data_IF_006461554782
#
_entry.id   IF_006461554782
#
_cell.length_a   1.000
_cell.length_b   1.000
_cell.length_c   1.000
_cell.angle_alpha   90.00
_cell.angle_beta   90.00
_cell.angle_gamma   90.00
#
_symmetry.space_group_name_H-M   'P 1'
#
loop_
_entity.id
_entity.type
_entity.pdbx_description
1 polymer ?
#
# COMPACT_ATOMS: atom_id res chain seq x y z
N UNK A 1 1.38 7.33 -12.48
CA UNK A 1 1.02 7.24 -10.90
C UNK A 1 -0.61 7.96 -10.56
N UNK A 2 -0.68 8.83 -11.11
CA UNK A 2 -1.96 9.96 -10.44
C UNK A 2 -2.91 8.87 -11.81
N UNK A 3 -2.76 9.06 -12.36
CA UNK A 3 -3.87 8.64 -13.53
C UNK A 3 -4.06 7.14 -13.21
N UNK A 4 -3.39 6.21 -12.45
CA UNK A 4 -3.83 4.83 -11.97
C UNK A 4 -4.44 5.04 -10.75
N UNK A 5 -4.57 5.94 -9.67
CA UNK A 5 -5.25 6.28 -8.36
C UNK A 5 -6.32 6.73 -9.29
N UNK A 6 -6.59 7.70 -10.15
CA UNK A 6 -8.35 7.57 -10.52
C UNK A 6 -8.68 6.32 -10.86
N UNK A 7 -8.09 5.63 -11.96
CA UNK A 7 -8.78 4.20 -12.06
C UNK A 7 -8.56 3.34 -11.12
N UNK A 8 -8.28 3.44 -9.84
CA UNK A 8 -8.45 2.61 -8.65
C UNK A 8 -9.55 2.98 -7.84
N UNK A 9 -9.81 4.60 -7.80
CA UNK A 9 -10.91 4.77 -7.33
C UNK A 9 -12.39 4.81 -8.18
N UNK A 10 -11.99 5.01 -9.41
CA UNK A 10 -13.63 4.94 -10.43
C UNK A 10 -13.70 3.51 -10.58
N UNK A 11 -13.04 2.36 -10.09
CA UNK A 11 -13.12 0.91 -10.46
C UNK A 11 -13.82 0.17 -8.94
N UNK A 12 -13.25 0.97 -7.75
CA UNK A 12 -14.04 0.76 -6.80
C UNK A 12 -15.77 1.48 -6.58
N UNK A 13 -15.77 2.64 -6.61
CA UNK A 13 -16.31 3.64 -6.79
C UNK A 13 -18.04 2.76 -7.92
N UNK A 14 -17.15 2.68 -8.93
CA UNK A 14 -18.45 2.23 -10.26
C UNK A 14 -19.11 0.28 -10.32
N UNK A 15 -18.02 -0.32 -9.39
CA UNK A 15 -18.20 -1.61 -8.82
C UNK A 15 -18.20 -2.53 -10.19
N UNK A 16 -17.49 -2.06 -10.89
CA UNK A 16 -17.53 -2.85 -12.57
C UNK A 16 -16.77 -4.51 -12.20
N UNK A 17 -18.10 -5.37 -12.27
CA UNK A 17 -17.63 -7.13 -12.75
C UNK A 17 -16.58 -7.54 -11.29
N UNK A 18 -16.22 -6.91 -10.50
CA UNK A 18 -15.43 -7.75 -9.71
C UNK A 18 -15.72 -7.31 -8.13
N UNK A 19 -16.11 -6.16 -8.53
CA UNK A 19 -16.24 -5.75 -6.65
C UNK A 19 -17.79 -5.21 -6.02
N UNK A 20 -18.65 -5.44 -6.73
CA UNK A 20 -20.15 -4.36 -6.37
C UNK A 20 -20.11 -4.16 -4.78
N UNK A 21 -19.04 -4.87 -4.04
CA UNK A 21 -19.19 -4.50 -2.38
C UNK A 21 -18.02 -3.88 -1.89
N UNK A 22 -16.99 -3.49 -2.86
CA UNK A 22 -15.39 -3.31 -2.22
C UNK A 22 -15.72 -1.27 -1.77
N UNK A 23 -16.80 -0.86 -2.41
CA UNK A 23 -17.24 0.87 -1.88
C UNK A 23 -17.50 0.69 -0.45
N UNK A 24 -18.23 -0.23 0.00
CA UNK A 24 -19.22 -0.44 1.35
C UNK A 24 -18.19 -0.94 2.32
N UNK A 25 -16.58 -1.79 2.13
CA UNK A 25 -15.99 -2.25 2.63
C UNK A 25 -14.80 -2.01 2.51
N UNK A 26 -14.01 -1.30 1.92
CA UNK A 26 -12.60 -0.76 1.76
C UNK A 26 -12.39 0.53 1.83
N UNK A 27 -11.55 0.63 3.22
CA UNK A 27 -10.86 1.94 3.56
C UNK A 27 -9.70 2.40 2.82
N UNK A 28 -9.59 3.56 2.51
CA UNK A 28 -8.44 4.24 1.73
C UNK A 28 -7.48 5.50 2.80
N UNK A 29 -6.44 5.24 2.51
CA UNK A 29 -5.82 5.94 3.25
C UNK A 29 -4.78 6.41 2.21
N UNK A 30 -4.23 7.56 2.21
CA UNK A 30 -2.99 7.85 1.42
C UNK A 30 -2.04 8.82 2.32
N UNK A 31 -0.89 8.49 1.78
CA UNK A 31 0.69 9.42 2.68
C UNK A 31 1.11 9.75 1.46
N UNK A 32 1.65 10.87 0.87
CA UNK A 32 2.66 11.20 0.38
C UNK A 32 3.66 11.94 1.12
N UNK A 33 5.04 11.29 0.46
CA UNK A 33 6.01 11.63 1.41
C UNK A 33 7.27 12.34 0.55
N UNK A 34 8.04 13.00 1.04
CA UNK A 34 8.94 13.34 0.76
C UNK A 34 10.49 13.77 1.55
N UNK A 35 10.44 15.02 2.20
CA UNK A 35 10.56 15.86 3.30
C UNK A 35 10.37 15.24 4.35
N UNK A 36 8.85 14.87 4.24
CA UNK A 36 7.67 14.98 5.25
C UNK A 36 7.46 13.42 4.67
N UNK A 37 6.08 12.99 5.61
CA UNK A 37 5.27 12.40 5.36
C UNK A 37 3.58 13.14 5.74
N UNK A 38 3.14 13.22 4.48
CA UNK A 38 1.96 14.30 4.44
C UNK A 38 0.67 13.16 4.42
N UNK A 39 0.23 13.00 4.80
CA UNK A 39 -1.78 12.43 4.92
C UNK A 39 -2.38 13.23 4.04
N UNK A 40 -2.92 13.26 3.00
CA UNK A 40 -3.58 12.96 1.83
C UNK A 40 -5.31 12.96 2.16
N UNK A 41 -5.26 11.43 2.85
CA UNK A 41 -6.53 11.48 3.18
C UNK A 41 -6.30 10.28 4.43
N UNK A 42 -6.90 10.46 5.06
CA UNK A 42 -7.52 9.78 6.56
C UNK A 42 -7.94 8.48 5.80
N UNK A 43 -8.01 7.06 6.81
CA UNK A 43 -8.67 6.05 6.15
C UNK A 43 -10.12 6.23 6.26
N UNK A 44 -10.92 6.01 5.53
CA UNK A 44 -11.80 6.39 5.36
C UNK A 44 -12.99 5.24 4.24
N UNK A 45 -14.00 5.12 3.74
CA UNK A 45 -14.87 4.42 3.04
C UNK A 45 -14.46 5.44 1.29
N UNK A 46 -14.90 5.28 0.49
CA UNK A 46 -14.80 6.31 -0.54
C UNK A 46 -15.99 6.38 -0.56
N UNK A 47 -16.34 8.19 -0.82
CA UNK A 47 -17.91 8.58 -1.76
C UNK A 47 -17.96 8.27 -2.67
N UNK A 48 -19.37 8.25 -3.60
CA UNK A 48 -19.79 7.77 -4.71
C UNK A 48 -18.42 9.07 -5.92
N UNK A 49 -18.68 10.08 -5.28
CA UNK A 49 -17.85 11.00 -6.70
C UNK A 49 -16.26 11.53 -5.92
N UNK A 50 -16.12 11.23 -4.65
CA UNK A 50 -14.48 11.10 -4.45
C UNK A 50 -13.69 11.43 -5.78
N UNK A 51 -12.85 12.54 -5.72
CA UNK A 51 -11.53 12.31 -6.24
C UNK A 51 -10.42 12.40 -5.55
N UNK A 52 -9.21 10.80 -5.80
CA UNK A 52 -8.72 11.13 -5.18
C UNK A 52 -7.34 12.04 -5.11
N UNK A 53 -6.59 12.84 -4.02
CA UNK A 53 -6.08 13.57 -4.18
C UNK A 53 -4.87 13.78 -5.17
N UNK A 54 -4.12 14.31 -5.95
CA UNK A 54 -3.02 14.67 -7.08
C UNK A 54 -2.01 14.46 -6.07
N UNK A 55 -1.05 13.93 -6.10
CA UNK A 55 0.34 13.52 -5.70
C UNK A 55 0.94 14.50 -6.82
N UNK A 56 1.72 15.38 -6.50
CA UNK A 56 2.73 16.27 -6.68
C UNK A 56 4.41 16.25 -6.22
N UNK A 57 5.29 16.11 -7.08
CA UNK A 57 6.74 16.10 -6.74
C UNK A 57 7.19 17.50 -5.82
N UNK A 58 7.67 16.82 -4.64
CA UNK A 58 8.19 18.07 -3.65
C UNK A 58 9.51 17.54 -3.36
N UNK A 59 10.42 18.62 -3.05
CA UNK A 59 11.37 18.30 -2.15
C UNK A 59 12.62 17.61 -2.49
N UNK A 60 13.63 16.83 -1.88
CA UNK A 60 14.80 16.39 -2.11
C UNK A 60 14.97 15.36 -1.45
N UNK A 61 14.38 15.09 -0.78
CA UNK A 61 14.87 13.82 0.12
C UNK A 61 13.70 12.62 -0.04
N UNK A 62 13.73 11.73 0.68
CA UNK A 62 12.93 10.17 0.39
C UNK A 62 12.77 9.69 1.77
N UNK A 63 12.05 10.10 2.54
CA UNK A 63 11.98 10.15 4.40
C UNK A 63 10.66 8.58 3.85
N UNK A 64 11.17 7.26 3.45
CA UNK A 64 10.33 6.82 3.40
C UNK A 64 9.80 5.60 4.90
N UNK A 65 10.88 5.78 5.57
CA UNK A 65 10.62 5.47 6.99
C UNK A 65 9.72 6.28 8.02
N UNK A 66 9.94 7.60 8.05
CA UNK A 66 8.82 8.39 8.30
C UNK A 66 7.48 7.74 8.01
N UNK A 67 7.37 7.97 6.61
CA UNK A 67 6.01 7.55 5.71
C UNK A 67 5.30 5.90 6.30
N UNK A 68 6.64 4.80 6.49
CA UNK A 68 5.88 3.77 7.05
C UNK A 68 5.90 4.10 8.66
N UNK A 69 6.64 4.27 9.46
CA UNK A 69 6.08 4.81 10.67
C UNK A 69 4.92 4.92 10.84
N UNK A 70 4.41 6.06 10.00
CA UNK A 70 3.08 6.81 9.64
C UNK A 70 1.93 5.85 9.40
N UNK A 71 2.39 5.54 8.26
CA UNK A 71 0.97 4.17 7.82
C UNK A 71 0.87 3.44 8.83
N UNK A 72 2.05 2.74 9.77
CA UNK A 72 1.90 1.82 10.50
C UNK A 72 1.01 2.12 11.88
N UNK A 73 1.29 3.68 11.77
CA UNK A 73 0.71 4.40 13.19
C UNK A 73 -0.54 4.40 13.47
N UNK A 74 -0.90 4.93 11.73
CA UNK A 74 -2.85 5.32 11.39
C UNK A 74 -3.50 3.80 11.24
N UNK A 75 -2.94 2.83 10.62
CA UNK A 75 -3.25 1.51 10.72
C UNK A 75 -3.72 0.80 12.55
N UNK A 76 -2.90 1.03 13.32
CA UNK A 76 -2.87 0.94 14.74
C UNK A 76 -4.16 1.44 15.46
N UNK A 77 -3.97 2.55 14.82
CA UNK A 77 -5.10 3.63 15.79
C UNK A 77 -6.43 2.68 14.81
N UNK A 78 -6.64 2.51 13.78
CA UNK A 78 -7.76 2.76 12.96
C UNK A 78 -8.22 1.07 13.52
N UNK A 79 -7.40 -0.07 13.99
CA UNK A 79 -7.71 -1.48 14.27
C UNK A 79 -8.12 -1.29 15.69
N UNK A 80 -7.21 -0.07 16.69
CA UNK A 80 -8.07 0.46 18.22
C UNK A 80 -9.41 0.79 18.00
N UNK A 81 -9.96 1.67 16.97
CA UNK A 81 -11.19 1.98 16.53
C UNK A 81 -12.13 1.02 16.36
N UNK A 82 -11.69 0.42 15.16
CA UNK A 82 -12.48 -0.90 14.98
C UNK A 82 -13.51 -2.24 16.21
N UNK A 83 -11.93 -2.46 17.19
CA UNK A 83 -12.27 -3.41 18.54
C UNK A 83 -12.88 -2.60 19.34
N UNK A 84 -12.79 -0.83 19.42
CA UNK A 84 -13.86 -0.70 20.53
C UNK A 84 -15.13 -0.38 20.01
N UNK A 85 -15.35 -0.25 18.22
CA UNK A 85 -16.71 -0.44 18.22
C UNK A 85 -17.11 -1.62 17.90
N UNK A 86 -16.44 -3.00 18.23
CA UNK A 86 -16.66 -4.36 18.16
C UNK A 86 -16.92 -4.56 16.25
N UNK A 87 -16.03 -4.02 15.56
CA UNK A 87 -16.45 -4.09 14.23
C UNK A 87 -15.19 -4.82 13.86
N UNK A 88 -16.01 -6.16 12.96
CA UNK A 88 -14.77 -7.13 12.43
C UNK A 88 -14.00 -5.72 11.24
N UNK A 89 -12.97 -6.44 11.22
CA UNK A 89 -12.26 -5.26 9.75
C UNK A 89 -11.29 -6.72 9.31
N UNK A 90 -10.86 -6.92 7.99
CA UNK A 90 -10.04 -7.88 7.18
C UNK A 90 -8.08 -7.36 7.76
N UNK A 91 -7.54 -7.58 7.51
CA UNK A 91 -5.88 -7.74 7.41
C UNK A 91 -5.11 -6.54 6.80
N UNK A 92 -5.14 -5.15 7.26
CA UNK A 92 -4.97 -4.20 6.70
C UNK A 92 -3.45 -4.41 5.68
N UNK A 93 -3.91 -3.16 4.65
CA UNK A 93 -2.20 -3.88 3.43
C UNK A 93 -1.62 -2.19 3.50
N UNK A 94 -0.49 -2.06 3.56
CA UNK A 94 0.42 -1.12 3.40
C UNK A 94 1.21 -0.91 2.20
N UNK A 95 0.79 -0.61 1.29
CA UNK A 95 1.79 -0.65 -0.10
C UNK A 95 2.97 0.65 0.12
N UNK A 96 3.95 0.29 -0.36
CA UNK A 96 4.86 1.37 -0.37
C UNK A 96 5.31 1.87 -1.57
N UNK A 97 5.27 2.55 -2.20
CA UNK A 97 5.95 2.96 -3.46
C UNK A 97 6.40 3.78 -3.51
N UNK A 98 7.69 3.62 -4.16
CA UNK A 98 8.97 4.67 -4.25
C UNK A 98 9.52 4.64 -5.51
N UNK A 99 10.25 5.37 -6.36
CA UNK A 99 11.64 5.49 -7.51
C UNK A 99 12.96 5.58 -7.11
N UNK A 100 13.13 5.61 -5.46
CA UNK A 100 14.42 6.49 -5.45
C UNK A 100 15.01 5.03 -3.94
N UNK A 101 16.40 5.89 -3.53
CA UNK A 101 16.64 5.40 -1.98
C UNK A 101 15.99 5.48 -0.74
N UNK A 102 15.87 5.18 0.37
CA UNK A 102 15.36 6.48 1.36
C UNK A 102 16.68 7.31 1.66
N UNK A 103 16.35 8.54 1.56
CA UNK A 103 17.19 9.54 1.92
C UNK A 103 16.74 10.51 2.62
N UNK A 104 17.59 11.23 3.78
CA UNK A 104 17.24 11.97 4.51
C UNK A 104 17.27 11.91 5.85
N UNK A 105 17.34 12.68 7.43
CA UNK A 105 16.74 12.14 8.31
C UNK A 105 16.88 10.96 8.85
N UNK A 106 15.70 10.51 8.55
CA UNK A 106 15.90 9.22 9.15
C UNK A 106 15.75 8.15 8.20
N UNK A 107 16.92 8.32 6.89
CA UNK A 107 17.57 7.04 6.40
C UNK A 107 18.67 6.69 6.84
N UNK A 108 19.03 6.09 7.90
CA UNK A 108 20.27 5.91 8.78
C UNK A 108 20.01 4.26 8.37
N UNK A 109 21.41 3.52 8.55
CA UNK A 109 21.19 2.15 8.74
C UNK A 109 20.11 1.73 9.91
N UNK A 110 20.66 2.09 10.67
CA UNK A 110 19.54 2.04 12.31
C UNK A 110 18.31 2.25 12.27
N UNK A 111 17.75 3.15 11.64
CA UNK A 111 16.47 3.57 11.68
C UNK A 111 15.89 2.41 10.10
N UNK A 112 16.54 2.35 8.93
CA UNK A 112 16.29 0.97 8.44
C UNK A 112 16.20 -0.31 9.00
N UNK A 113 16.85 -1.03 9.82
CA UNK A 113 17.07 -1.98 10.51
C UNK A 113 15.73 -2.16 11.15
N UNK A 114 15.43 -0.93 12.15
CA UNK A 114 14.53 -0.79 13.33
C UNK A 114 13.02 -1.34 12.75
N UNK A 115 12.79 -0.18 11.48
CA UNK A 115 11.31 -0.40 10.11
C UNK A 115 11.65 -1.70 9.95
N UNK A 116 12.29 -2.64 9.38
CA UNK A 116 12.56 -3.71 8.91
C UNK A 116 12.46 -4.61 10.25
N UNK A 117 12.82 -4.75 10.99
CA UNK A 117 12.30 -5.52 12.35
C UNK A 117 10.99 -5.39 12.78
N UNK A 118 10.47 -4.41 12.70
CA UNK A 118 8.91 -4.04 12.92
C UNK A 118 8.06 -4.48 12.38
N UNK A 119 8.49 -4.74 10.96
CA UNK A 119 7.64 -5.04 9.67
C UNK A 119 7.98 -6.85 9.78
N UNK A 120 8.82 -6.98 9.83
CA UNK A 120 9.11 -8.56 10.02
C UNK A 120 8.33 -9.21 11.01
N UNK A 121 8.54 -8.95 12.16
CA UNK A 121 7.73 -9.17 13.30
C UNK A 121 5.85 -9.47 13.24
N UNK A 122 5.87 -8.21 13.20
CA UNK A 122 4.18 -7.20 12.74
C UNK A 122 3.31 -8.29 11.68
N UNK A 123 4.27 -8.56 10.61
CA UNK A 123 3.88 -9.25 9.40
C UNK A 123 3.31 -10.62 9.59
N UNK A 124 4.42 -11.33 10.49
CA UNK A 124 4.71 -12.65 11.09
C UNK A 124 3.73 -13.06 12.24
N UNK A 125 3.10 -11.83 12.79
CA UNK A 125 1.99 -11.43 14.12
C UNK A 125 0.55 -11.42 13.45
N UNK A 126 0.78 -11.38 11.90
CA UNK A 126 -0.38 -10.92 10.99
C UNK A 126 -1.14 -9.39 11.21
N UNK A 127 -0.32 -8.79 11.97
CA UNK A 127 -1.14 -7.59 12.00
C UNK A 127 -1.53 -6.63 11.30
N UNK A 128 -0.95 -6.68 9.52
CA UNK A 128 -1.33 -6.27 8.88
C UNK A 128 -0.02 -6.48 7.39
N UNK A 129 -0.45 -6.00 6.31
CA UNK A 129 0.67 -7.24 5.59
C UNK A 129 1.27 -5.84 4.57
N UNK A 130 2.90 -5.93 4.44
CA UNK A 130 3.73 -4.34 3.91
C UNK A 130 4.19 -5.08 3.04
N UNK A 131 4.06 -4.31 1.69
CA UNK A 131 4.41 -4.54 0.02
C UNK A 131 5.06 -3.22 -0.53
N UNK A 132 6.52 -3.59 -0.58
CA UNK A 132 7.25 -2.63 -1.72
C UNK A 132 6.71 -2.81 -3.14
N UNK A 133 6.63 -0.92 -3.59
CA UNK A 133 6.87 -1.45 -5.06
C UNK A 133 8.02 -0.39 -5.57
N UNK A 134 9.17 -1.35 -6.22
CA UNK A 134 9.66 0.06 -6.62
C UNK A 134 9.66 0.72 -8.18
N UNK A 135 9.49 1.50 -8.24
CA UNK A 135 9.83 2.18 -9.85
C UNK A 135 10.62 2.51 -10.24
N UNK A 136 10.99 2.35 -11.93
CA UNK A 136 12.56 2.78 -12.04
C UNK A 136 13.12 2.43 -11.54
N UNK A 137 14.41 3.21 -11.16
CA UNK A 137 15.71 2.68 -10.82
C UNK A 137 15.61 2.52 -8.74
N UNK A 138 14.82 2.42 -8.47
CA UNK A 138 14.60 1.58 -6.66
C UNK A 138 15.15 0.56 -6.60
N UNK A 139 15.88 0.74 -5.32
CA UNK A 139 16.56 -0.02 -5.06
C UNK A 139 15.82 -1.07 -4.20
N UNK A 140 15.35 -2.13 -4.76
CA UNK A 140 14.99 -3.69 -4.78
C UNK A 140 15.72 -3.95 -3.75
N UNK A 141 16.57 -4.28 -3.43
CA UNK A 141 17.34 -5.09 -2.30
C UNK A 141 16.59 -4.48 -0.97
N UNK A 142 16.86 -3.06 -1.01
CA UNK A 142 16.64 -2.03 0.15
C UNK A 142 15.28 -2.14 0.51
N UNK A 143 14.84 -2.20 -0.54
CA UNK A 143 12.90 -1.94 -0.66
C UNK A 143 12.41 -3.10 0.14
N UNK A 144 12.59 -4.32 -0.22
CA UNK A 144 12.48 -5.77 -0.04
C UNK A 144 13.16 -6.19 1.53
N UNK A 145 14.22 -5.66 2.11
CA UNK A 145 14.85 -5.20 3.04
C UNK A 145 13.68 -4.87 4.28
N UNK A 146 12.91 -3.40 4.03
CA UNK A 146 12.01 -2.76 4.97
C UNK A 146 10.45 -3.27 4.82
N UNK A 147 10.03 -3.57 3.73
CA UNK A 147 8.88 -4.11 3.50
C UNK A 147 8.20 -5.33 3.79
N UNK A 148 9.78 -6.08 3.78
CA UNK A 148 9.66 -8.14 3.56
C UNK A 148 9.24 -8.10 1.84
N UNK A 149 8.33 -7.38 1.38
CA UNK A 149 7.97 -7.87 -0.05
C UNK A 149 8.40 -6.79 -0.89
N UNK A 150 8.84 -6.84 -1.70
CA UNK A 150 8.89 -6.16 -2.86
C UNK A 150 9.10 -6.38 -4.47
N UNK A 151 8.34 -5.52 -5.16
CA UNK A 151 7.97 -6.25 -6.81
C UNK A 151 8.24 -4.92 -6.96
N UNK A 152 9.15 -4.97 -8.40
CA UNK A 152 9.16 -4.05 -9.46
C UNK A 152 8.12 -3.36 -10.35
N UNK A 153 8.04 -2.44 -10.77
CA UNK A 153 7.01 -1.88 -11.25
C UNK A 153 7.47 -1.82 -12.95
N UNK A 154 6.94 -2.31 -14.10
CA UNK A 154 7.40 -2.11 -14.96
C UNK A 154 6.95 -0.82 -15.79
N UNK A 155 8.24 -0.03 -16.50
CA UNK A 155 8.09 0.77 -16.71
C UNK A 155 6.93 2.12 -15.75
N UNK A 156 5.79 2.83 -16.81
CA UNK A 156 4.94 2.78 -15.85
C UNK A 156 3.62 2.46 -15.88
N UNK A 157 3.36 0.85 -15.63
CA UNK A 157 1.94 0.40 -15.65
C UNK A 157 1.26 0.40 -14.04
N UNK A 158 1.27 1.48 -13.85
CA UNK A 158 0.32 2.00 -12.28
C UNK A 158 -1.03 1.80 -13.03
N UNK A 159 -1.69 1.47 -13.25
CA UNK A 159 -3.42 1.33 -14.20
C UNK A 159 -3.09 0.13 -14.05
N UNK A 160 -2.19 -0.66 -14.51
CA UNK A 160 -2.35 -2.42 -14.01
C UNK A 160 -2.11 -2.78 -13.18
N UNK A 161 -1.28 -1.88 -12.12
CA UNK A 161 -0.48 -2.40 -10.93
C UNK A 161 -2.17 -2.14 -9.94
N UNK A 162 -3.12 -1.09 -10.16
CA UNK A 162 -4.07 -0.91 -9.12
C UNK A 162 -5.18 -1.44 -9.98
N UNK A 163 -5.00 -1.55 -11.28
CA UNK A 163 -6.48 -2.87 -11.20
C UNK A 163 -5.90 -4.24 -10.67
N UNK A 164 -4.64 -4.77 -10.75
CA UNK A 164 -4.89 -6.01 -9.85
C UNK A 164 -5.07 -5.77 -8.38
N UNK A 165 -4.76 -4.02 -7.99
CA UNK A 165 -4.60 -4.24 -6.49
C UNK A 165 -6.15 -4.21 -5.97
N UNK A 166 -7.23 -3.88 -6.95
CA UNK A 166 -8.79 -3.54 -6.59
C UNK A 166 -9.17 -5.20 -7.08
N UNK A 167 -8.29 -5.69 -7.85
CA UNK A 167 -8.92 -7.28 -7.84
C UNK A 167 -8.86 -8.20 -6.35
N UNK A 168 -7.35 -8.06 -6.23
CA UNK A 168 -6.51 -8.96 -4.80
C UNK A 168 -7.58 -8.17 -3.42
N UNK A 169 -7.96 -7.21 -3.60
CA UNK A 169 -8.67 -6.75 -2.44
C UNK A 169 -10.24 -7.78 -2.80
N UNK A 170 -10.67 -7.19 -3.88
CA UNK A 170 -11.90 -8.25 -3.99
C UNK A 170 -11.43 -9.78 -3.57
N UNK A 171 -11.34 -10.22 -3.66
CA UNK A 171 -10.77 -11.51 -3.42
C UNK A 171 -10.69 -11.98 -2.13
N UNK A 172 -9.85 -10.71 -1.64
CA UNK A 172 -9.59 -11.30 -0.09
C UNK A 172 -11.35 -10.63 0.76
N UNK A 173 -11.41 -9.31 0.05
CA UNK A 173 -12.54 -9.12 1.03
C UNK A 173 -14.19 -10.30 0.79
N UNK A 174 -14.10 -11.44 -0.53
CA UNK A 174 -15.04 -12.53 -0.75
C UNK A 174 -14.24 -13.80 0.05
N UNK A 175 -13.48 -13.88 0.57
CA UNK A 175 -12.77 -15.05 1.74
C UNK A 175 -13.21 -15.10 2.94
N UNK A 176 -13.15 -16.40 3.36
CA UNK A 176 -13.67 -16.72 4.65
C UNK A 176 -12.79 -16.60 5.67
N UNK A 177 -12.98 -16.38 6.71
CA UNK A 177 -11.48 -16.19 7.94
C UNK A 177 -10.84 -17.17 8.01
N UNK A 178 -9.60 -16.99 8.12
CA UNK A 178 -8.24 -18.03 7.92
C UNK A 178 -8.56 -18.70 6.53
N UNK A 179 -9.07 -18.14 5.50
CA UNK A 179 -8.90 -18.95 3.96
C UNK A 179 -7.32 -18.10 3.38
N UNK A 180 -6.84 -19.13 2.71
CA UNK A 180 -5.03 -18.83 2.08
C UNK A 180 -5.90 -17.96 0.52
N UNK A 181 -5.95 -16.45 0.15
CA UNK A 181 -6.31 -16.02 -1.12
C UNK A 181 -5.16 -15.66 -1.71
N UNK A 182 -4.90 -16.42 -2.85
CA UNK A 182 -3.97 -16.51 -3.83
C UNK A 182 -3.79 -15.10 -4.75
N UNK A 183 -3.34 -14.38 -4.26
CA UNK A 183 -3.28 -12.60 -4.95
C UNK A 183 -1.89 -12.73 -6.18
N UNK A 184 -1.03 -13.58 -6.39
CA UNK A 184 -0.59 -13.73 -7.52
C UNK A 184 -1.07 -13.56 -9.03
N UNK A 185 -2.15 -14.07 -8.98
CA UNK A 185 -2.75 -13.71 -10.08
C UNK A 185 -2.97 -12.48 -10.95
N UNK A 186 -2.27 -12.15 -11.93
CA UNK A 186 -2.53 -11.09 -12.89
C UNK A 186 -1.65 -10.13 -12.31
N UNK A 187 -0.01 -10.24 -11.50
CA UNK A 187 0.35 -9.75 -11.06
C UNK A 187 1.78 -9.75 -12.44
N UNK A 188 1.66 -10.46 -13.23
CA UNK A 188 2.91 -10.49 -14.79
C UNK A 188 2.44 -9.46 -15.32
N UNK A 189 1.04 -8.83 -15.32
CA UNK A 189 0.67 -7.45 -16.33
C UNK A 189 1.03 -6.29 -15.82
N UNK A 190 1.98 -6.10 -15.03
CA UNK A 190 2.66 -4.78 -14.45
C UNK A 190 3.98 -5.31 -14.07
N UNK A 191 4.46 -5.97 -13.86
CA UNK A 191 5.64 -6.35 -12.98
C UNK A 191 6.11 -6.61 -14.31
N UNK A 192 8.18 -6.22 -13.81
CA UNK A 192 8.98 -6.70 -14.92
C UNK A 192 9.25 -8.08 -14.64
N UNK A 193 9.37 -9.05 -15.40
CA UNK A 193 10.29 -9.88 -15.66
C UNK A 193 11.20 -10.72 -13.82
N UNK A 194 10.81 -10.80 -13.09
CA UNK A 194 11.94 -11.65 -12.36
C UNK A 194 12.76 -13.16 -12.57
N UNK A 195 14.15 -13.01 -13.09
CA UNK A 195 14.71 -14.36 -12.68
C UNK A 195 14.75 -14.65 -10.98
N UNK A 196 13.80 -15.59 -10.81
CA UNK A 196 14.03 -16.25 -9.60
C UNK A 196 15.15 -17.00 -9.16
#
# INVERSE_FOLDING_TARGET
LNQGMRDFYSEIQTGNSVSEKLIDQLEVAIIQYDEEAQILRNPALLDEDEVPPTLAERGSTTETVVAMEEAIRMVEERKEWYKKTGQKYYRPWIVVMTDGEPYGDRATSADINAISSRVAVETEGKKYFVMGIGVGEANMDLLRKMCGKALPLAGTKFTEFFKWLSNSLSMVSKSKEGEKVNISEGSDAWMNSFEI
#
